data_IF_671651319194
#
_entry.id   IF_671651319194
#
_cell.length_a   1.000
_cell.length_b   1.000
_cell.length_c   1.000
_cell.angle_alpha   90.00
_cell.angle_beta   90.00
_cell.angle_gamma   90.00
#
_symmetry.space_group_name_H-M   'P 1'
#
loop_
_entity.id
_entity.type
_entity.pdbx_description
1 polymer ?
#
# COMPACT_ATOMS: atom_id res chain seq x y z
N UNK A 1 -15.24 -2.22 -10.22
CA UNK A 1 -13.55 -1.99 -10.39
C UNK A 1 -12.83 -2.47 -8.84
N UNK A 2 -12.24 -4.04 -8.46
CA UNK A 2 -11.14 -3.22 -7.54
C UNK A 2 -10.45 -2.01 -7.21
N UNK A 3 -10.40 -1.08 -6.06
CA UNK A 3 -10.16 -0.11 -5.54
C UNK A 3 -8.56 -0.60 -4.66
N UNK A 4 -7.42 0.00 -5.09
CA UNK A 4 -6.47 -0.36 -3.79
C UNK A 4 -6.25 1.22 -3.71
N UNK A 5 -5.69 1.24 -2.04
CA UNK A 5 -5.44 2.73 -2.02
C UNK A 5 -4.11 3.05 -1.45
N UNK A 6 -3.43 4.05 -1.57
CA UNK A 6 -1.96 4.11 -1.43
C UNK A 6 -2.07 5.33 -0.89
N UNK A 7 -1.37 5.33 0.94
CA UNK A 7 -1.67 6.55 1.88
C UNK A 7 -0.53 6.51 2.32
N UNK A 8 -0.01 8.07 2.78
CA UNK A 8 1.13 8.29 3.25
C UNK A 8 0.51 8.88 4.67
N UNK A 9 1.17 8.68 5.70
CA UNK A 9 0.29 9.21 6.77
C UNK A 9 1.78 9.52 7.97
N UNK A 10 1.31 10.42 8.54
CA UNK A 10 2.57 11.20 9.02
C UNK A 10 3.12 10.46 10.28
N UNK A 11 4.25 10.00 10.56
CA UNK A 11 4.76 9.13 11.76
C UNK A 11 6.30 9.81 12.08
N UNK A 12 6.07 10.31 13.51
CA UNK A 12 7.16 10.91 13.73
C UNK A 12 8.00 11.94 12.86
N UNK A 13 9.20 11.67 12.52
CA UNK A 13 9.66 12.56 11.65
C UNK A 13 9.77 12.63 10.14
N UNK A 14 8.80 11.58 9.87
CA UNK A 14 8.62 11.15 8.36
C UNK A 14 6.82 10.81 7.80
N UNK A 15 6.82 9.79 7.02
CA UNK A 15 5.89 9.08 6.48
C UNK A 15 5.49 7.73 6.43
N UNK A 16 4.59 6.95 7.27
CA UNK A 16 4.64 5.72 6.91
C UNK A 16 3.36 5.36 5.77
N UNK A 17 4.45 4.41 4.93
CA UNK A 17 3.51 3.91 3.50
C UNK A 17 2.18 2.91 3.74
N UNK A 18 1.28 3.21 3.33
CA UNK A 18 0.50 2.18 3.77
C UNK A 18 -0.65 1.67 2.47
N UNK A 19 -0.96 0.53 1.99
CA UNK A 19 -1.61 -0.30 1.24
C UNK A 19 -2.53 -0.62 1.60
N UNK A 20 -3.96 0.00 1.25
CA UNK A 20 -4.98 -0.96 1.39
C UNK A 20 -5.83 -1.53 0.15
N UNK A 21 -6.38 -2.85 0.39
CA UNK A 21 -6.91 -3.22 -0.45
C UNK A 21 -8.25 -3.80 -0.20
N UNK A 22 -9.39 -3.89 -1.09
CA UNK A 22 -10.68 -3.95 -1.24
C UNK A 22 -11.61 -5.14 -0.29
N UNK A 23 -10.13 -5.94 0.30
CA UNK A 23 -10.83 -7.01 1.16
C UNK A 23 -10.41 -6.49 2.71
N UNK A 24 -10.25 -5.52 2.74
CA UNK A 24 -10.37 -4.53 4.21
C UNK A 24 -8.56 -5.18 4.50
N UNK A 25 -7.82 -5.16 4.10
CA UNK A 25 -6.19 -5.78 4.21
C UNK A 25 -5.74 -4.43 4.28
N UNK A 26 -5.12 -3.99 5.38
CA UNK A 26 -4.38 -2.78 5.13
C UNK A 26 -2.89 -3.59 5.69
N UNK A 27 -1.50 -2.63 5.14
CA UNK A 27 -0.53 -3.11 5.24
C UNK A 27 0.10 -2.02 5.22
N UNK A 28 1.00 -1.36 6.58
CA UNK A 28 1.87 -0.66 6.26
C UNK A 28 3.31 -0.65 6.08
N UNK A 29 3.93 -0.37 6.04
CA UNK A 29 5.61 0.10 5.78
C UNK A 29 6.46 -0.18 7.49
N UNK A 30 7.33 -0.79 7.75
CA UNK A 30 7.82 -0.48 8.82
C UNK A 30 8.49 0.43 8.78
N UNK A 31 9.10 0.86 8.22
CA UNK A 31 9.91 1.91 7.95
C UNK A 31 9.41 3.78 7.49
N UNK A 32 9.55 4.15 7.98
CA UNK A 32 8.98 6.15 7.91
C UNK A 32 10.10 6.90 6.89
N UNK A 33 9.57 7.12 5.81
CA UNK A 33 9.95 8.23 4.91
C UNK A 33 10.10 9.28 4.75
N UNK A 34 10.97 10.68 4.31
CA UNK A 34 11.32 11.69 4.57
C UNK A 34 10.14 12.39 4.16
N UNK A 35 9.72 11.95 2.99
CA UNK A 35 8.31 12.45 1.78
C UNK A 35 7.02 11.57 1.46
N UNK A 36 6.14 12.75 1.30
CA UNK A 36 4.78 11.85 0.63
C UNK A 36 5.40 11.06 -0.41
N UNK A 37 5.95 11.93 -0.99
CA UNK A 37 6.14 11.05 -2.35
C UNK A 37 7.05 9.61 -2.40
N UNK A 38 7.77 9.50 -1.63
CA UNK A 38 8.98 8.63 -1.61
C UNK A 38 7.78 7.07 -0.44
N UNK A 39 7.23 7.97 0.46
CA UNK A 39 6.22 6.94 1.52
C UNK A 39 5.26 5.75 0.10
N UNK A 40 4.40 7.21 -0.61
CA UNK A 40 3.44 6.62 -2.23
C UNK A 40 4.24 5.49 -2.50
N UNK A 41 5.59 5.71 -3.28
CA UNK A 41 6.31 4.85 -3.87
C UNK A 41 6.91 3.89 -3.53
N UNK A 42 7.18 3.86 -2.29
CA UNK A 42 7.41 2.53 -1.12
C UNK A 42 6.12 1.86 -1.14
N UNK A 43 4.65 2.25 -0.68
CA UNK A 43 3.64 1.42 -1.06
C UNK A 43 3.22 1.11 -2.16
N UNK A 44 3.54 1.46 -3.92
CA UNK A 44 3.47 1.05 -4.37
C UNK A 44 4.62 -0.45 -4.83
N UNK A 45 5.86 -0.09 -4.29
CA UNK A 45 6.84 -1.09 -4.21
C UNK A 45 5.88 -2.54 -3.78
N UNK A 46 5.90 -1.60 -2.58
CA UNK A 46 5.64 -3.37 -1.72
C UNK A 46 4.29 -3.93 -2.13
N UNK A 47 3.41 -3.28 -3.19
CA UNK A 47 2.33 -4.04 -3.58
C UNK A 47 2.52 -4.83 -4.63
N UNK A 48 3.74 -4.51 -5.58
CA UNK A 48 4.47 -4.80 -6.73
C UNK A 48 5.08 -6.38 -6.02
N UNK A 49 5.76 -5.84 -4.73
CA UNK A 49 6.25 -7.50 -4.34
C UNK A 49 5.58 -8.79 -3.50
N UNK A 50 3.86 -7.95 -3.85
CA UNK A 50 2.88 -9.45 -3.07
C UNK A 50 1.73 -9.63 -4.32
N UNK A 51 2.47 -10.17 -5.15
CA UNK A 51 1.70 -11.04 -6.09
C UNK A 51 0.60 -11.38 -6.40
N UNK A 52 0.76 -12.66 -4.90
CA UNK A 52 -0.48 -13.47 -4.58
C UNK A 52 -1.55 -12.90 -4.21
N UNK A 53 -1.85 -11.54 -3.62
CA UNK A 53 -2.54 -10.48 -2.89
C UNK A 53 -3.23 -9.94 -4.43
N UNK A 54 -2.30 -8.96 -5.45
CA UNK A 54 -2.67 -8.77 -6.93
C UNK A 54 -3.40 -9.93 -7.41
N UNK A 55 -3.49 -11.02 -7.39
CA UNK A 55 -3.82 -11.85 -7.92
C UNK A 55 -5.30 -12.36 -7.47
N UNK A 56 -5.42 -12.03 -6.25
CA UNK A 56 -6.54 -12.14 -5.61
C UNK A 56 -7.80 -11.11 -5.93
N UNK A 57 -6.96 -10.11 -5.89
CA UNK A 57 -7.97 -8.98 -7.01
C UNK A 57 -9.09 -9.22 -8.50
N UNK A 58 -7.84 -10.07 -9.51
CA UNK A 58 -9.31 -10.85 -10.51
C UNK A 58 -9.90 -11.62 -10.10
N UNK A 59 -9.99 -12.29 -8.88
CA UNK A 59 -10.56 -13.42 -8.54
C UNK A 59 -11.99 -13.24 -7.63
N UNK A 60 -11.73 -11.78 -7.09
CA UNK A 60 -12.54 -11.15 -7.07
C UNK A 60 -13.70 -10.10 -8.09
N UNK A 61 -13.43 -10.16 -9.31
CA UNK A 61 -13.74 -9.34 -10.07
C UNK A 61 -14.51 -10.36 -10.66
N UNK A 62 -15.02 -11.67 -10.54
CA UNK A 62 -15.33 -12.64 -11.39
C UNK A 62 -16.80 -13.05 -10.75
#
# INVERSE_FOLDING_TARGET
>A
MPTIQLSATPKGNGYQATVTFPDGVSISSDETYPSIGEAIAAAAMKLLDMPERLARLDQQAG
#
